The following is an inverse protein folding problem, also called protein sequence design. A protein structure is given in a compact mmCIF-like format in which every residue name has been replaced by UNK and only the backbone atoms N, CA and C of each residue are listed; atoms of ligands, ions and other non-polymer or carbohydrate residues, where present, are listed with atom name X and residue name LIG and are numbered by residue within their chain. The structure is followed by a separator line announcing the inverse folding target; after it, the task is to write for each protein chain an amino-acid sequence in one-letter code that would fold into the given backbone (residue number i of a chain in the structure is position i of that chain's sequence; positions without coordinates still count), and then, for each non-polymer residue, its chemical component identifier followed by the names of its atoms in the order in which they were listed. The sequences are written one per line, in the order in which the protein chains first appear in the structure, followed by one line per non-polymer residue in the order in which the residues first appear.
data_IF_044009938022
#
_entry.id   IF_044009938022
#
_cell.length_a   1.000
_cell.length_b   1.000
_cell.length_c   1.000
_cell.angle_alpha   90.00
_cell.angle_beta   90.00
_cell.angle_gamma   90.00
#
_symmetry.space_group_name_H-M   'P 1'
#
loop_
_entity.id
_entity.type
_entity.pdbx_description
1 polymer ?
#
# COMPACT_ATOMS: atom_id res chain seq x y z
N UNK A 1 -58.53 16.24 35.86
CA UNK A 1 -58.49 14.83 36.80
C UNK A 1 -57.19 14.37 36.34
N UNK A 2 -56.33 14.11 36.85
CA UNK A 2 -55.60 13.08 38.23
C UNK A 2 -55.53 11.94 37.54
N UNK A 3 -54.98 11.26 37.04
CA UNK A 3 -53.97 9.80 37.03
C UNK A 3 -53.19 10.19 37.47
N UNK A 4 -52.61 9.74 38.88
CA UNK A 4 -50.96 9.23 39.12
C UNK A 4 -51.08 7.86 39.23
N UNK A 5 -50.14 7.29 38.48
CA UNK A 5 -49.95 5.43 39.50
C UNK A 5 -48.48 5.30 39.51
N UNK A 6 -47.81 5.49 40.83
CA UNK A 6 -46.88 5.05 40.80
C UNK A 6 -46.19 3.92 41.17
N UNK A 7 -45.06 3.20 40.39
CA UNK A 7 -44.38 2.38 41.01
C UNK A 7 -42.93 2.38 40.66
N UNK A 8 -42.10 2.05 41.85
CA UNK A 8 -40.51 2.41 42.15
C UNK A 8 -39.64 1.78 42.25
N UNK A 9 -38.01 2.00 42.34
CA UNK A 9 -37.04 1.47 41.43
C UNK A 9 -36.28 0.36 42.72
N UNK A 10 -35.82 -0.49 42.22
CA UNK A 10 -34.52 -1.35 42.57
C UNK A 10 -34.29 -2.84 41.45
N UNK A 11 -33.46 -2.93 41.68
CA UNK A 11 -31.91 -2.96 42.14
C UNK A 11 -30.35 -3.77 41.87
N UNK A 12 -29.66 -2.70 41.79
CA UNK A 12 -27.96 -2.89 41.42
C UNK A 12 -28.08 -4.40 41.43
N UNK A 13 -27.22 -5.51 41.04
CA UNK A 13 -26.10 -6.51 40.37
C UNK A 13 -24.91 -6.28 40.18
N UNK A 14 -23.60 -5.97 41.34
CA UNK A 14 -22.50 -5.62 40.77
C UNK A 14 -22.17 -7.48 40.98
N UNK A 15 -21.40 -7.70 39.65
CA UNK A 15 -20.87 -9.36 39.66
C UNK A 15 -19.32 -9.05 38.70
N UNK A 16 -18.10 -8.63 39.90
CA UNK A 16 -16.78 -9.09 39.46
C UNK A 16 -16.42 -9.42 40.33
N UNK A 17 -15.57 -10.66 39.87
CA UNK A 17 -14.03 -11.11 40.63
C UNK A 17 -13.39 -11.89 39.27
N UNK A 18 -12.40 -12.57 38.90
CA UNK A 18 -11.07 -11.97 38.86
C UNK A 18 -10.22 -13.31 38.31
N UNK A 19 -9.35 -12.78 38.00
CA UNK A 19 -8.25 -13.81 37.38
C UNK A 19 -7.46 -14.61 38.26
N UNK A 20 -7.05 -16.02 38.23
CA UNK A 20 -5.70 -16.95 38.18
C UNK A 20 -4.52 -16.45 37.65
N UNK A 21 -3.45 -16.47 37.99
CA UNK A 21 -1.80 -16.51 38.03
C UNK A 21 -0.92 -17.41 37.69
N UNK A 22 -0.16 -17.79 37.06
CA UNK A 22 0.79 -18.62 37.59
C UNK A 22 2.09 -18.21 37.15
N UNK A 23 3.22 -16.90 38.07
CA UNK A 23 3.59 -18.00 39.30
C UNK A 23 5.44 -18.06 38.31
N UNK A 24 6.75 -17.40 38.25
CA UNK A 24 7.74 -17.62 38.37
C UNK A 24 9.17 -16.45 39.33
N UNK A 25 8.96 -16.54 40.62
CA UNK A 25 10.21 -16.37 41.28
C UNK A 25 11.36 -15.99 40.72
N UNK A 26 12.31 -15.38 41.16
CA UNK A 26 13.17 -14.58 41.98
C UNK A 26 14.25 -14.33 42.00
N UNK A 27 14.95 -13.08 42.64
CA UNK A 27 15.96 -12.71 42.79
C UNK A 27 16.01 -11.18 42.85
N UNK A 28 16.39 -10.95 44.53
CA UNK A 28 16.90 -9.79 45.53
C UNK A 28 18.16 -9.52 45.04
N UNK A 29 18.10 -8.28 45.18
CA UNK A 29 18.77 -7.39 45.36
C UNK A 29 18.80 -5.84 45.59
N UNK A 30 18.85 -5.62 47.05
CA UNK A 30 18.54 -4.17 47.82
C UNK A 30 19.89 -3.67 48.01
N UNK A 31 20.45 -2.53 47.40
CA UNK A 31 21.31 -1.84 48.35
C UNK A 31 20.52 -0.60 47.92
N UNK A 32 21.09 0.37 49.18
CA UNK A 32 20.36 1.62 49.83
C UNK A 32 21.09 2.86 49.37
N UNK A 33 20.09 3.52 49.02
CA UNK A 33 20.69 5.15 49.65
C UNK A 33 21.41 6.32 49.10
N UNK A 34 21.40 7.00 48.64
CA UNK A 34 21.75 8.28 48.76
C UNK A 34 21.43 9.48 47.72
N UNK A 35 20.59 9.95 48.01
CA UNK A 35 19.84 11.48 47.60
C UNK A 35 20.80 12.67 47.82
N UNK A 36 21.49 13.40 47.22
CA UNK A 36 21.53 14.74 47.69
C UNK A 36 21.23 15.51 46.19
N UNK A 37 19.82 16.05 47.03
CA UNK A 37 19.65 17.76 46.37
C UNK A 37 20.91 18.16 46.22
N UNK A 38 21.27 18.90 45.16
CA UNK A 38 21.81 19.85 44.98
C UNK A 38 21.11 21.11 43.91
N UNK A 39 20.66 22.15 44.72
CA UNK A 39 20.09 23.10 44.28
C UNK A 39 21.41 23.66 42.96
N UNK A 40 21.71 24.09 41.82
CA UNK A 40 22.38 25.26 41.27
C UNK A 40 20.80 25.58 40.29
N UNK A 41 20.86 27.21 40.76
CA UNK A 41 20.58 28.79 39.96
C UNK A 41 20.70 29.05 39.20
N UNK A 42 20.93 29.45 37.99
CA UNK A 42 21.16 30.22 36.88
C UNK A 42 22.87 30.43 36.33
N UNK A 43 22.69 30.57 34.85
CA UNK A 43 23.26 31.78 34.09
C UNK A 43 22.73 31.35 33.04
N UNK A 44 22.16 32.28 32.00
CA UNK A 44 21.73 32.79 30.56
C UNK A 44 23.31 32.63 29.78
N UNK A 45 23.41 31.97 28.29
CA UNK A 45 23.80 32.58 27.44
C UNK A 45 22.73 31.89 26.34
N UNK A 46 22.04 32.56 25.34
CA UNK A 46 21.93 31.78 24.39
C UNK A 46 23.57 31.92 23.41
N UNK A 47 23.97 31.04 22.74
CA UNK A 47 24.84 31.34 21.64
C UNK A 47 23.98 30.81 20.42
N UNK A 48 23.90 31.96 19.74
CA UNK A 48 23.33 31.88 18.38
C UNK A 48 25.31 31.53 17.95
N UNK A 49 25.26 30.28 17.47
CA UNK A 49 26.89 29.92 16.68
C UNK A 49 26.16 29.05 15.05
N UNK A 50 26.03 30.21 14.30
CA UNK A 50 26.17 29.88 13.19
C UNK A 50 26.76 28.00 12.63
N UNK A 51 26.13 27.48 11.79
CA UNK A 51 25.86 26.25 11.04
C UNK A 51 27.16 25.56 10.77
N UNK A 52 27.38 24.56 10.75
CA UNK A 52 28.10 23.94 9.71
C UNK A 52 27.22 23.20 9.20
N UNK A 53 26.94 23.81 7.63
CA UNK A 53 25.94 23.39 6.86
C UNK A 53 26.26 22.04 5.80
N UNK A 54 27.16 20.98 6.40
CA UNK A 54 27.46 20.13 5.16
C UNK A 54 27.42 18.79 6.21
N UNK A 55 27.11 18.84 7.37
CA UNK A 55 27.01 17.31 7.65
C UNK A 55 25.56 16.43 8.11
N UNK A 56 24.54 17.26 8.31
CA UNK A 56 23.13 17.07 9.06
C UNK A 56 22.45 16.22 7.50
N UNK A 57 22.93 16.54 6.16
CA UNK A 57 22.33 16.03 5.02
C UNK A 57 21.88 14.58 4.88
N UNK A 58 23.22 13.68 5.59
CA UNK A 58 22.89 12.25 5.25
C UNK A 58 22.23 11.61 6.45
N UNK A 59 21.54 12.18 7.28
CA UNK A 59 20.86 11.87 8.39
C UNK A 59 19.79 12.61 8.39
N UNK A 60 19.48 13.57 7.89
CA UNK A 60 18.05 14.19 7.33
C UNK A 60 17.24 13.56 5.76
N UNK A 61 18.29 13.29 5.45
CA UNK A 61 18.30 12.67 3.96
C UNK A 61 17.35 11.30 4.20
N UNK A 62 16.93 10.75 5.05
CA UNK A 62 16.27 9.76 5.61
C UNK A 62 14.79 10.44 6.03
N UNK A 63 14.38 11.32 5.82
CA UNK A 63 13.54 11.97 5.81
C UNK A 63 13.05 12.37 4.34
N UNK A 64 12.55 11.26 3.71
CA UNK A 64 12.05 11.49 2.25
C UNK A 64 10.78 12.28 1.97
N UNK A 65 10.94 13.71 1.65
CA UNK A 65 9.98 14.62 1.00
C UNK A 65 8.89 13.68 0.44
N UNK A 66 7.40 14.10 0.57
CA UNK A 66 6.45 13.57 -0.21
C UNK A 66 6.77 13.39 -1.51
N UNK A 67 6.91 14.38 -2.72
CA UNK A 67 6.79 14.56 -3.85
C UNK A 67 8.19 13.28 -4.27
N UNK A 68 9.11 13.51 -3.60
CA UNK A 68 10.21 12.14 -3.70
C UNK A 68 9.79 10.76 -3.12
N UNK A 69 9.07 11.04 -2.62
CA UNK A 69 8.65 9.16 -1.74
C UNK A 69 7.56 8.98 -2.83
N UNK A 70 6.55 9.78 -3.60
CA UNK A 70 5.53 9.87 -4.28
C UNK A 70 6.14 8.61 -5.69
N UNK A 71 7.06 9.62 -6.37
CA UNK A 71 8.46 9.18 -7.31
C UNK A 71 8.70 7.91 -7.49
N UNK A 72 9.62 7.54 -5.72
CA UNK A 72 9.91 6.31 -5.99
C UNK A 72 9.03 4.98 -5.55
N UNK A 73 7.61 5.51 -5.17
CA UNK A 73 6.74 4.45 -5.46
C UNK A 73 5.98 3.96 -6.58
N UNK A 74 6.11 5.00 -7.55
CA UNK A 74 5.84 4.87 -9.17
C UNK A 74 7.06 4.25 -9.61
N UNK A 75 8.58 4.57 -9.30
CA UNK A 75 9.31 4.36 -9.75
C UNK A 75 9.81 2.49 -9.79
N UNK A 76 9.32 2.32 -8.52
CA UNK A 76 9.42 0.73 -7.89
C UNK A 76 8.18 -0.57 -8.74
N UNK A 77 6.89 0.29 -9.15
CA UNK A 77 6.22 -0.33 -10.35
C UNK A 77 6.46 0.02 -11.94
N UNK A 78 7.18 0.49 -12.30
CA UNK A 78 7.85 0.71 -13.65
C UNK A 78 9.10 -0.35 -13.75
N UNK A 79 9.70 -0.26 -12.80
CA UNK A 79 10.94 -1.19 -12.80
C UNK A 79 11.00 -2.66 -13.18
N UNK A 80 9.46 -3.21 -13.12
CA UNK A 80 8.75 -4.14 -13.27
C UNK A 80 8.62 -4.12 -14.70
N UNK A 81 8.51 -3.08 -15.80
CA UNK A 81 7.74 -3.02 -17.01
C UNK A 81 9.50 -2.74 -17.97
N UNK A 82 10.44 -2.03 -16.79
CA UNK A 82 12.03 -1.40 -17.54
C UNK A 82 12.65 -2.88 -17.58
N UNK A 83 12.46 -3.90 -16.35
CA UNK A 83 13.63 -4.46 -16.53
C UNK A 83 13.15 -6.15 -17.46
N UNK A 84 12.08 -5.99 -17.87
CA UNK A 84 11.83 -7.20 -19.02
C UNK A 84 12.46 -7.06 -20.23
N UNK A 85 12.50 -5.85 -20.58
CA UNK A 85 13.50 -5.34 -21.57
C UNK A 85 14.94 -6.09 -21.72
N UNK A 86 15.68 -5.55 -21.35
CA UNK A 86 17.08 -6.37 -21.11
C UNK A 86 17.03 -7.68 -20.89
N UNK A 87 15.99 -8.12 -19.94
CA UNK A 87 16.13 -9.63 -19.63
C UNK A 87 15.59 -10.28 -21.08
N UNK A 88 14.78 -9.84 -21.69
CA UNK A 88 13.84 -10.68 -23.04
C UNK A 88 15.92 -10.64 -23.99
N UNK A 89 16.11 -9.70 -24.04
CA UNK A 89 17.56 -9.28 -25.05
C UNK A 89 18.23 -10.47 -24.62
N UNK A 90 18.99 -10.45 -23.34
CA UNK A 90 19.49 -11.57 -22.50
C UNK A 90 19.03 -12.92 -22.94
N UNK A 91 17.96 -13.02 -23.15
CA UNK A 91 17.18 -14.26 -23.28
C UNK A 91 17.42 -14.50 -24.82
N UNK A 92 17.02 -13.66 -25.42
CA UNK A 92 17.11 -13.40 -26.96
C UNK A 92 18.68 -13.66 -27.34
N UNK A 93 19.78 -13.14 -26.90
CA UNK A 93 21.07 -13.45 -27.00
C UNK A 93 21.40 -14.92 -27.00
N UNK A 94 21.33 -14.96 -25.66
CA UNK A 94 21.40 -16.21 -24.87
C UNK A 94 20.51 -17.55 -25.94
N UNK A 95 19.68 -17.35 -26.42
CA UNK A 95 19.35 -18.45 -27.21
C UNK A 95 19.54 -18.69 -28.59
N UNK A 96 19.55 -17.38 -29.31
CA UNK A 96 20.31 -17.41 -30.79
C UNK A 96 21.10 -17.52 -30.77
N UNK A 97 22.20 -17.48 -29.84
CA UNK A 97 24.00 -17.66 -29.62
C UNK A 97 24.24 -19.04 -29.15
N UNK A 98 23.16 -19.97 -28.59
CA UNK A 98 23.68 -20.89 -28.34
C UNK A 98 23.16 -21.94 -29.63
N UNK A 99 21.51 -21.69 -30.02
CA UNK A 99 21.11 -22.37 -31.26
C UNK A 99 22.26 -22.43 -32.68
N UNK A 100 22.65 -20.69 -32.61
CA UNK A 100 23.93 -20.74 -33.73
C UNK A 100 25.13 -21.50 -33.89
N UNK A 101 25.19 -22.33 -32.37
CA UNK A 101 26.93 -23.07 -32.43
C UNK A 101 26.45 -24.47 -32.60
N UNK A 102 24.93 -25.03 -33.25
CA UNK A 102 24.18 -26.36 -33.45
C UNK A 102 24.47 -26.42 -34.60
N UNK A 103 24.78 -27.14 -35.13
CA UNK A 103 24.75 -27.53 -36.70
C UNK A 103 23.27 -27.89 -36.99
N UNK A 104 22.20 -27.40 -37.90
CA UNK A 104 21.35 -27.60 -38.23
C UNK A 104 21.36 -28.41 -39.78
N UNK A 105 21.01 -29.75 -39.56
CA UNK A 105 21.11 -30.53 -40.75
C UNK A 105 19.76 -30.65 -41.02
N UNK A 106 19.31 -29.86 -42.26
CA UNK A 106 17.98 -29.94 -43.17
C UNK A 106 17.78 -31.02 -43.44
N UNK A 107 18.13 -32.45 -43.25
CA UNK A 107 17.37 -34.03 -43.92
C UNK A 107 17.32 -34.84 -42.68
N UNK A 108 17.49 -34.31 -41.49
CA UNK A 108 16.98 -34.83 -40.20
C UNK A 108 15.79 -33.97 -39.90
N UNK A 109 14.30 -34.82 -40.17
CA UNK A 109 13.05 -34.14 -39.50
C UNK A 109 13.20 -34.27 -37.86
N UNK A 110 13.40 -33.08 -37.15
CA UNK A 110 13.54 -33.36 -34.84
C UNK A 110 11.66 -33.65 -35.30
N UNK A 111 11.28 -34.35 -34.23
CA UNK A 111 9.63 -34.94 -34.18
C UNK A 111 8.96 -34.03 -35.56
N UNK A 112 9.20 -34.96 -36.60
CA UNK A 112 7.99 -34.11 -37.83
C UNK A 112 8.30 -32.47 -38.24
N UNK A 113 9.20 -32.11 -37.92
CA UNK A 113 9.29 -30.58 -37.88
C UNK A 113 10.87 -30.25 -38.80
N UNK A 114 10.96 -29.85 -39.60
CA UNK A 114 12.36 -28.88 -40.09
C UNK A 114 13.13 -28.37 -38.98
N UNK A 115 14.29 -28.76 -38.53
CA UNK A 115 15.07 -27.67 -37.74
C UNK A 115 14.96 -26.53 -37.20
N UNK A 116 14.82 -25.70 -38.62
CA UNK A 116 14.56 -24.29 -38.08
C UNK A 116 13.58 -23.86 -38.00
N UNK A 117 12.36 -24.67 -37.69
CA UNK A 117 10.88 -24.19 -37.08
C UNK A 117 10.90 -24.50 -35.86
N UNK A 118 11.84 -25.61 -35.30
CA UNK A 118 11.97 -25.95 -34.15
C UNK A 118 12.78 -24.85 -33.05
N UNK A 119 14.16 -24.65 -33.63
CA UNK A 119 15.20 -23.87 -33.24
C UNK A 119 14.43 -22.20 -33.23
N UNK A 120 13.50 -21.74 -34.14
CA UNK A 120 13.26 -20.86 -34.43
C UNK A 120 11.66 -20.88 -33.13
N UNK A 121 11.12 -21.57 -32.79
CA UNK A 121 10.12 -21.87 -31.52
C UNK A 121 10.95 -21.83 -30.32
N UNK A 122 12.28 -22.52 -30.43
CA UNK A 122 12.71 -22.23 -28.91
C UNK A 122 13.62 -21.49 -28.75
N UNK A 123 13.97 -20.19 -29.41
CA UNK A 123 14.60 -19.30 -29.33
C UNK A 123 13.55 -17.99 -28.90
N UNK A 124 12.16 -18.20 -29.65
CA UNK A 124 10.95 -17.21 -29.10
C UNK A 124 10.62 -18.10 -27.75
N UNK A 125 11.27 -18.93 -27.62
CA UNK A 125 10.18 -20.03 -26.39
C UNK A 125 11.41 -19.25 -25.03
N UNK A 126 12.66 -19.07 -25.58
CA UNK A 126 13.82 -18.16 -24.48
C UNK A 126 13.30 -16.74 -24.20
N UNK A 127 13.21 -15.82 -25.42
CA UNK A 127 11.99 -14.68 -25.11
C UNK A 127 11.22 -14.55 -24.31
N UNK A 128 10.23 -15.71 -24.37
CA UNK A 128 9.14 -15.23 -23.92
C UNK A 128 9.24 -15.84 -22.36
N UNK A 129 10.41 -16.35 -22.03
CA UNK A 129 10.72 -17.09 -20.83
C UNK A 129 11.49 -15.54 -20.15
N UNK A 130 12.28 -15.06 -21.16
CA UNK A 130 12.87 -13.64 -20.20
C UNK A 130 12.12 -12.79 -20.27
N UNK A 131 11.20 -12.47 -20.85
CA UNK A 131 10.20 -11.39 -20.68
C UNK A 131 9.07 -11.77 -19.60
N UNK A 132 8.63 -13.04 -19.25
CA UNK A 132 8.19 -13.46 -17.79
C UNK A 132 9.01 -13.15 -16.68
N UNK A 133 10.37 -13.64 -17.03
CA UNK A 133 11.29 -13.26 -15.76
C UNK A 133 11.36 -11.88 -15.72
N UNK A 134 11.16 -10.90 -16.48
CA UNK A 134 11.57 -9.27 -16.12
C UNK A 134 10.52 -8.70 -15.40
N UNK A 135 9.53 -9.06 -14.37
CA UNK A 135 9.10 -8.53 -13.24
C UNK A 135 9.72 -8.76 -11.95
N UNK A 136 10.23 -9.82 -11.88
CA UNK A 136 10.77 -10.72 -11.18
C UNK A 136 11.90 -10.11 -10.56
N UNK A 137 12.99 -10.05 -11.58
CA UNK A 137 14.26 -10.12 -11.64
C UNK A 137 14.23 -7.99 -11.58
N UNK A 138 13.35 -7.55 -12.24
CA UNK A 138 13.30 -5.93 -12.04
C UNK A 138 13.15 -5.30 -10.55
N UNK A 139 12.41 -6.44 -9.74
CA UNK A 139 11.64 -6.06 -8.33
C UNK A 139 13.14 -6.44 -7.64
N UNK A 140 13.71 -7.49 -7.63
CA UNK A 140 14.77 -7.88 -7.37
C UNK A 140 15.97 -6.89 -7.13
N UNK A 141 16.03 -6.37 -8.73
CA UNK A 141 17.40 -5.06 -8.96
C UNK A 141 16.63 -3.70 -8.44
N UNK A 142 15.42 -3.16 -8.74
CA UNK A 142 15.06 -2.70 -7.37
C UNK A 142 15.89 -2.27 -5.69
N UNK A 143 15.36 -3.49 -5.25
CA UNK A 143 15.88 -3.83 -3.96
C UNK A 143 17.08 -3.93 -3.74
N UNK A 144 17.68 -4.33 -4.58
CA UNK A 144 19.20 -4.27 -4.53
C UNK A 144 19.78 -2.66 -4.65
N UNK A 145 19.65 -1.76 -5.44
CA UNK A 145 19.86 -0.41 -6.04
C UNK A 145 18.95 0.27 -5.08
N UNK A 146 18.00 0.26 -4.31
CA UNK A 146 17.77 1.23 -3.26
C UNK A 146 17.31 0.67 -2.20
N UNK A 147 18.16 -0.41 -1.36
CA UNK A 147 18.50 -0.96 -0.42
C UNK A 147 18.57 0.12 0.94
N UNK A 148 19.32 1.43 0.28
CA UNK A 148 19.74 2.64 1.16
C UNK A 148 18.38 3.37 1.51
N UNK A 149 17.54 3.59 1.17
CA UNK A 149 16.22 4.20 0.61
C UNK A 149 14.99 3.51 1.48
N UNK A 150 15.47 2.14 1.36
CA UNK A 150 13.60 1.16 1.81
C UNK A 150 13.52 1.53 3.15
N UNK A 151 14.50 1.68 4.02
CA UNK A 151 14.06 1.78 5.06
C UNK A 151 13.56 2.70 5.27
N UNK A 152 13.89 4.01 5.18
CA UNK A 152 12.84 5.13 4.87
C UNK A 152 12.02 5.77 4.08
N UNK A 153 11.94 4.44 2.97
CA UNK A 153 10.41 4.32 1.96
C UNK A 153 9.13 3.95 2.96
N UNK A 154 9.52 2.82 4.04
CA UNK A 154 8.97 2.03 4.66
C UNK A 154 8.53 2.73 5.91
N UNK A 155 8.92 3.50 6.74
CA UNK A 155 8.62 4.60 7.56
C UNK A 155 7.85 5.61 7.24
N UNK A 156 7.72 6.12 5.88
CA UNK A 156 7.35 7.16 4.96
C UNK A 156 5.81 6.85 4.71
N UNK A 157 5.67 4.87 4.33
CA UNK A 157 4.39 4.56 3.85
C UNK A 157 3.68 4.42 5.05
N UNK A 158 4.43 3.98 6.33
CA UNK A 158 3.11 3.96 7.47
C UNK A 158 2.99 5.22 8.04
N UNK A 159 3.23 6.21 6.85
CA UNK A 159 2.98 7.33 7.52
C UNK A 159 1.69 8.00 6.58
N UNK A 160 1.99 7.57 5.39
CA UNK A 160 1.07 7.33 4.20
C UNK A 160 -0.02 7.03 4.28
N UNK A 161 0.20 5.48 5.02
CA UNK A 161 -0.92 4.99 5.18
C UNK A 161 -1.89 5.07 6.30
N UNK A 162 -1.10 5.96 7.66
CA UNK A 162 -1.79 6.64 8.46
C UNK A 162 -2.90 7.91 7.91
N UNK A 163 -2.37 8.44 6.96
CA UNK A 163 -2.99 9.59 6.77
C UNK A 163 -4.33 9.21 5.36
N UNK A 164 -4.06 8.07 4.61
CA UNK A 164 -5.06 7.52 4.09
C UNK A 164 -6.55 7.09 4.75
N UNK A 165 -5.48 6.52 5.69
CA UNK A 165 -6.70 5.41 6.85
C UNK A 165 -7.76 6.30 7.38
N UNK A 166 -7.47 7.58 7.58
CA UNK A 166 -8.41 8.33 8.62
C UNK A 166 -9.00 8.95 7.26
N UNK A 167 -8.79 9.03 6.00
CA UNK A 167 -10.01 9.61 4.96
C UNK A 167 -10.50 8.76 3.87
N UNK A 168 -10.46 7.59 4.03
CA UNK A 168 -10.94 5.80 3.24
C UNK A 168 -12.26 6.10 3.57
N UNK A 169 -13.11 6.35 2.90
CA UNK A 169 -14.33 5.54 2.73
C UNK A 169 -14.51 4.18 3.31
N UNK A 170 -15.46 3.67 4.22
CA UNK A 170 -16.21 2.50 4.54
C UNK A 170 -16.65 1.97 3.37
N UNK A 171 -16.10 0.46 2.99
CA UNK A 171 -16.00 -0.16 2.31
C UNK A 171 -18.03 -0.88 2.01
N UNK A 172 -18.26 -1.42 3.41
CA UNK A 172 -19.30 -1.23 3.56
C UNK A 172 -20.20 -0.89 3.66
N UNK A 173 -19.77 0.65 3.45
CA UNK A 173 -21.50 1.52 3.23
C UNK A 173 -21.81 1.79 1.46
N UNK A 174 -20.77 0.83 0.55
CA UNK A 174 -21.33 0.38 -0.74
C UNK A 174 -21.77 -0.74 -1.15
N UNK A 175 -22.70 -1.40 -0.12
CA UNK A 175 -23.55 -2.22 -0.42
C UNK A 175 -24.80 -1.71 -0.66
N UNK A 176 -25.13 -0.19 -1.32
CA UNK A 176 -25.95 0.05 -1.80
C UNK A 176 -26.29 -1.42 -3.49
N UNK A 177 -26.33 -2.21 -3.86
CA UNK A 177 -26.98 -2.65 -4.94
C UNK A 177 -28.55 -1.90 -4.91
N UNK A 178 -28.02 -1.30 -5.96
CA UNK A 178 -29.06 -0.50 -6.39
C UNK A 178 -29.74 -1.77 -7.00
N UNK A 179 -31.29 -1.21 -6.48
CA UNK A 179 -32.55 -2.59 -6.88
C UNK A 179 -32.64 -2.77 -8.36
N UNK A 180 -32.87 -3.40 -9.20
CA UNK A 180 -33.20 -3.23 -10.37
C UNK A 180 -34.40 -2.74 -10.39
N UNK A 181 -34.45 -1.70 -11.32
CA UNK A 181 -35.21 -0.85 -11.62
C UNK A 181 -36.55 -1.70 -11.96
N UNK A 182 -37.60 -1.88 -11.18
CA UNK A 182 -39.33 -2.34 -12.09
C UNK A 182 -39.29 -1.54 -13.04
N UNK A 183 -39.08 -1.40 -13.87
CA UNK A 183 -39.52 -1.28 -15.59
C UNK A 183 -41.08 -0.27 -15.34
N UNK A 184 -40.91 0.76 -15.39
CA UNK A 184 -41.76 1.60 -15.54
C UNK A 184 -41.65 2.15 -17.15
N UNK A 185 -42.89 1.44 -18.05
CA UNK A 185 -41.71 1.97 -19.90
C UNK A 185 -42.62 3.29 -19.53
N UNK A 186 -41.91 4.46 -20.27
CA UNK A 186 -42.31 5.53 -20.76
C UNK A 186 -41.49 7.09 -20.52
N UNK A 187 -39.58 6.64 -19.65
CA UNK A 187 -39.53 8.17 -19.88
C UNK A 187 -37.97 7.85 -20.41
N UNK A 188 -37.40 8.56 -21.40
CA UNK A 188 -36.22 9.13 -21.77
C UNK A 188 -34.85 8.40 -21.15
N UNK A 189 -34.46 7.03 -21.80
CA UNK A 189 -32.98 6.48 -21.52
C UNK A 189 -32.30 7.23 -21.00
N UNK A 190 -32.08 8.05 -20.23
CA UNK A 190 -30.46 8.60 -19.65
C UNK A 190 -29.80 7.01 -19.57
N UNK A 191 -28.75 6.86 -20.13
CA UNK A 191 -28.25 5.92 -19.65
C UNK A 191 -27.32 6.19 -18.17
N UNK A 192 -27.93 5.37 -17.23
CA UNK A 192 -27.64 4.77 -15.76
C UNK A 192 -26.19 4.16 -15.68
N UNK A 193 -25.51 4.36 -16.35
CA UNK A 193 -24.50 3.65 -16.73
C UNK A 193 -23.38 4.70 -15.50
N UNK A 194 -23.65 4.50 -14.65
CA UNK A 194 -22.39 5.36 -13.84
C UNK A 194 -22.65 4.43 -12.25
N UNK A 195 -22.33 3.52 -12.59
CA UNK A 195 -21.39 2.64 -11.59
C UNK A 195 -20.34 3.33 -11.35
N UNK A 196 -20.78 4.05 -9.91
CA UNK A 196 -19.40 4.70 -9.31
C UNK A 196 -18.29 3.47 -9.07
N UNK A 197 -17.21 3.98 -9.88
CA UNK A 197 -15.99 2.83 -9.44
C UNK A 197 -15.49 3.02 -8.31
N UNK A 198 -15.61 1.76 -8.05
CA UNK A 198 -15.05 1.68 -6.33
C UNK A 198 -14.22 2.69 -5.76
N UNK A 199 -13.94 3.10 -5.21
CA UNK A 199 -12.96 4.33 -4.59
C UNK A 199 -12.30 3.69 -4.57
N UNK A 200 -10.45 4.04 -4.96
CA UNK A 200 -9.76 3.17 -4.74
C UNK A 200 -9.36 2.70 -3.20
N UNK A 201 -9.39 1.76 -2.38
CA UNK A 201 -9.60 2.15 -1.02
C UNK A 201 -8.38 2.33 -0.56
N UNK A 202 -7.21 1.52 -1.17
CA UNK A 202 -5.48 1.59 -0.48
C UNK A 202 -4.62 2.77 -1.48
N UNK A 203 -5.59 3.76 -2.01
CA UNK A 203 -5.03 4.61 -2.38
C UNK A 203 -3.87 4.17 -3.86
N UNK A 204 -3.88 2.99 -4.33
CA UNK A 204 -2.72 1.87 -5.08
C UNK A 204 -2.29 3.22 -5.78
N UNK A 205 -3.13 3.56 -6.77
CA UNK A 205 -2.47 4.20 -8.32
C UNK A 205 -2.21 5.68 -7.59
N UNK A 206 -2.23 6.02 -6.34
CA UNK A 206 -1.31 7.53 -5.67
C UNK A 206 0.48 7.06 -6.30
N UNK A 207 0.58 8.04 -7.15
CA UNK A 207 1.85 8.58 -7.65
C UNK A 207 2.39 10.00 -7.26
N UNK A 208 1.50 10.45 -6.93
CA UNK A 208 2.12 12.07 -7.16
C UNK A 208 0.88 12.68 -6.91
N UNK A 209 1.49 14.01 -5.97
CA UNK A 209 0.76 14.79 -4.70
C UNK A 209 -0.88 15.01 -5.92
N UNK A 210 -0.68 15.10 -7.12
CA UNK A 210 -1.84 15.83 -8.17
C UNK A 210 -2.81 14.66 -7.92
N UNK A 211 -2.08 13.38 -7.71
CA UNK A 211 -3.40 12.24 -8.06
C UNK A 211 -3.76 12.28 -6.33
N UNK A 212 -2.80 12.58 -5.46
CA UNK A 212 -3.48 12.16 -4.27
C UNK A 212 -4.52 13.45 -3.62
N UNK A 213 -4.85 14.96 -3.99
CA UNK A 213 -6.13 15.69 -3.82
C UNK A 213 -6.46 14.71 -4.50
N UNK A 214 -6.80 14.42 -6.07
CA UNK A 214 -7.73 13.68 -6.73
C UNK A 214 -8.34 13.27 -6.29
N UNK A 215 -8.20 11.53 -5.42
CA UNK A 215 -8.31 10.65 -4.96
C UNK A 215 -9.05 11.11 -3.41
N UNK A 216 -8.50 12.49 -2.62
CA UNK A 216 -9.24 12.91 -1.97
C UNK A 216 -10.69 13.37 -2.09
N UNK A 217 -10.64 13.88 -3.56
CA UNK A 217 -12.06 14.64 -3.87
C UNK A 217 -13.13 13.37 -3.99
N UNK A 218 -12.65 12.37 -4.40
CA UNK A 218 -13.11 11.03 -4.73
C UNK A 218 -13.79 10.21 -3.58
N UNK A 219 -12.99 10.29 -2.66
CA UNK A 219 -13.52 10.06 -1.46
C UNK A 219 -14.61 10.91 -0.85
N UNK A 220 -14.31 12.12 -0.74
CA UNK A 220 -15.17 13.23 -0.10
C UNK A 220 -16.75 12.85 -1.06
N UNK A 221 -16.37 12.88 -2.32
CA UNK A 221 -17.50 12.58 -3.19
C UNK A 221 -18.40 11.24 -3.08
N UNK A 222 -17.52 10.22 -2.38
CA UNK A 222 -18.06 8.81 -1.91
C UNK A 222 -18.90 9.45 -0.82
N UNK A 223 -18.12 10.03 0.28
CA UNK A 223 -18.85 9.79 1.50
C UNK A 223 -20.49 10.57 1.20
N UNK A 224 -20.53 11.86 0.66
CA UNK A 224 -21.43 12.04 0.18
C UNK A 224 -22.77 11.57 -0.46
N UNK A 225 -22.64 10.84 -1.58
CA UNK A 225 -23.30 9.83 -2.13
C UNK A 225 -23.69 8.67 -0.36
N UNK A 226 -23.06 7.88 -0.28
CA UNK A 226 -23.13 7.63 0.74
C UNK A 226 -24.12 7.56 1.81
N UNK A 227 -24.12 8.75 2.28
CA UNK A 227 -24.82 10.27 3.07
C UNK A 227 -26.36 9.88 2.23
N UNK A 228 -26.34 10.44 1.04
CA UNK A 228 -27.58 10.40 0.82
C UNK A 228 -28.19 8.97 0.00
N UNK A 229 -27.76 8.15 -0.24
CA UNK A 229 -28.47 6.52 -0.64
C UNK A 229 -29.24 6.28 0.31
N UNK A 230 -28.84 6.74 1.95
CA UNK A 230 -29.29 6.07 3.19
C UNK A 230 -30.93 6.70 3.47
N UNK A 231 -30.52 7.65 2.86
CA UNK A 231 -32.28 8.83 3.09
C UNK A 231 -33.21 8.08 2.47
N UNK A 232 -33.16 7.51 1.56
CA UNK A 232 -34.21 6.84 0.25
C UNK A 232 -35.15 5.92 0.64
N UNK A 233 -34.37 4.75 1.55
CA UNK A 233 -34.47 3.53 1.89
C UNK A 233 -35.57 3.74 3.46
N UNK A 234 -35.11 4.41 3.89
CA UNK A 234 -35.95 5.24 5.32
C UNK A 234 -37.21 5.35 5.52
N UNK A 235 -37.94 5.70 4.23
CA UNK A 235 -39.38 5.50 4.18
C UNK A 235 -40.58 4.73 3.20
N UNK A 236 -40.93 3.74 3.96
CA UNK A 236 -42.11 3.19 3.72
C UNK A 236 -42.14 1.91 4.66
#
# INVERSE_FOLDING_TARGET
MSLRTTLAPALRSNLRPSPPSSSSSSASSSSRLLNPASRRLASNIPRNTTAPLTAQESSAAQQLDWPTYLALRRSQRLWGLIASIPTTLIGFSAGAGYFATIEADPTNTILGFEPVVIYGAATLGCVGLGWLAGPTVGGALWRLTHRRVAGAIEAKDKDFFRHISRWRADPSRQSGTSPPPLVSPGRSSRPLLAANPSPDYYAEKVGSLRQYRTWLRDQAAFKRKAQFGQGSDAVY
#
